data_IF_409021927586
#
_entry.id   IF_409021927586
#
_cell.length_a   1.000
_cell.length_b   1.000
_cell.length_c   1.000
_cell.angle_alpha   90.00
_cell.angle_beta   90.00
_cell.angle_gamma   90.00
#
_symmetry.space_group_name_H-M   'P 1'
#
loop_
_entity.id
_entity.type
_entity.pdbx_description
1 polymer ?
#
# COMPACT_ATOMS: atom_id res chain seq x y z
N UNK A 1 -20.90 -18.55 -8.07
CA UNK A 1 -20.31 -18.01 -6.64
C UNK A 1 -19.15 -18.88 -6.72
N UNK A 2 -18.60 -20.07 -7.21
CA UNK A 2 -17.34 -20.69 -7.05
C UNK A 2 -15.92 -19.33 -7.51
N UNK A 3 -16.15 -18.77 -8.49
CA UNK A 3 -15.26 -17.78 -8.60
C UNK A 3 -15.26 -16.62 -8.31
N UNK A 4 -16.37 -16.50 -7.99
CA UNK A 4 -16.43 -14.79 -6.76
C UNK A 4 -15.44 -15.79 -5.52
N UNK A 5 -15.74 -16.68 -4.84
CA UNK A 5 -15.11 -17.23 -3.59
C UNK A 5 -13.93 -17.50 -4.06
N UNK A 6 -13.62 -17.75 -5.22
CA UNK A 6 -11.98 -17.54 -5.12
C UNK A 6 -11.27 -16.73 -5.38
N UNK A 7 -11.91 -15.88 -6.32
CA UNK A 7 -10.99 -14.19 -6.14
C UNK A 7 -11.26 -13.21 -5.01
N UNK A 8 -12.53 -13.13 -4.27
CA UNK A 8 -12.59 -12.93 -3.02
C UNK A 8 -11.59 -13.80 -2.13
N UNK A 9 -11.20 -14.61 -2.16
CA UNK A 9 -10.17 -15.14 -1.11
C UNK A 9 -8.60 -14.93 -1.88
N UNK A 10 -8.28 -14.85 -2.85
CA UNK A 10 -7.18 -14.24 -3.54
C UNK A 10 -7.00 -12.88 -2.91
N UNK A 11 -7.87 -11.78 -2.86
CA UNK A 11 -7.75 -10.46 -2.39
C UNK A 11 -7.90 -10.47 -1.23
N UNK A 12 -8.92 -11.01 -0.39
CA UNK A 12 -8.41 -11.38 1.21
C UNK A 12 -7.06 -11.26 1.78
N UNK A 13 -6.23 -12.81 1.45
CA UNK A 13 -4.97 -13.19 1.13
C UNK A 13 -3.93 -11.63 1.27
N UNK A 14 -4.15 -11.41 0.18
CA UNK A 14 -2.99 -9.60 -0.47
C UNK A 14 -3.30 -8.84 0.22
N UNK A 15 -4.70 -8.25 0.66
CA UNK A 15 -4.84 -7.20 1.82
C UNK A 15 -4.10 -8.03 3.09
N UNK A 16 -4.35 -9.10 3.56
CA UNK A 16 -4.09 -9.14 4.69
C UNK A 16 -2.68 -9.16 4.81
N UNK A 17 -1.85 -9.77 4.11
CA UNK A 17 -0.14 -9.55 3.82
C UNK A 17 -0.01 -8.14 4.14
N UNK A 18 -0.78 -7.58 3.32
CA UNK A 18 0.00 -5.61 3.36
C UNK A 18 -0.50 -5.26 4.73
N UNK A 19 -2.23 -5.51 5.24
CA UNK A 19 -1.70 -5.27 6.69
C UNK A 19 -1.29 -5.97 7.86
N UNK A 20 -0.93 -6.62 6.86
CA UNK A 20 0.14 -7.28 8.13
C UNK A 20 1.39 -6.52 8.21
N UNK A 21 2.11 -6.06 6.89
CA UNK A 21 3.25 -5.46 6.77
C UNK A 21 3.05 -3.97 7.51
N UNK A 22 2.01 -3.91 7.65
CA UNK A 22 1.75 -2.43 8.54
C UNK A 22 1.47 -2.58 9.71
N UNK A 23 1.20 -3.83 10.18
CA UNK A 23 1.05 -4.14 11.55
C UNK A 23 2.48 -3.82 11.99
N UNK A 24 3.00 -5.18 11.32
CA UNK A 24 4.46 -5.83 12.09
C UNK A 24 5.57 -4.77 11.50
N UNK A 25 5.11 -3.36 11.60
CA UNK A 25 6.77 -2.47 11.47
C UNK A 25 7.13 -1.71 12.69
N UNK A 26 7.72 -2.90 13.14
CA UNK A 26 8.51 -2.68 14.23
C UNK A 26 9.98 -1.48 13.96
N UNK A 27 10.64 -0.78 14.85
CA UNK A 27 11.48 0.01 14.94
C UNK A 27 12.87 -0.41 14.15
N UNK A 28 12.96 -2.02 14.32
CA UNK A 28 14.18 -2.55 13.44
C UNK A 28 13.60 -3.00 12.14
N UNK A 29 12.45 -3.56 12.03
CA UNK A 29 11.73 -4.03 10.70
C UNK A 29 11.95 -3.11 9.01
N UNK A 30 11.73 -1.86 9.51
CA UNK A 30 12.09 -1.19 8.07
C UNK A 30 13.37 -1.04 7.14
N UNK A 31 13.57 -2.47 7.42
CA UNK A 31 15.60 -2.85 6.72
C UNK A 31 14.82 -3.07 4.81
N UNK A 32 15.94 -3.34 4.14
CA UNK A 32 15.20 -3.99 2.74
C UNK A 32 14.21 -4.99 2.21
N UNK A 33 14.48 -6.16 3.32
CA UNK A 33 13.43 -6.68 3.26
C UNK A 33 11.86 -6.53 3.25
N UNK A 34 11.51 -5.50 4.33
CA UNK A 34 10.30 -4.88 4.24
C UNK A 34 9.80 -4.38 2.99
N UNK A 35 10.86 -3.62 2.48
CA UNK A 35 10.68 -2.51 1.49
C UNK A 35 10.70 -3.50 0.10
N UNK A 36 10.90 -4.79 0.28
CA UNK A 36 11.15 -5.75 -0.99
C UNK A 36 9.84 -6.35 -0.49
N UNK A 37 9.22 -6.46 0.22
CA UNK A 37 7.47 -7.39 0.34
C UNK A 37 6.44 -6.09 0.42
N UNK A 38 7.14 -4.84 0.36
CA UNK A 38 6.21 -3.43 -0.20
C UNK A 38 6.26 -3.72 -1.59
N UNK A 39 7.02 -3.42 -2.33
CA UNK A 39 7.36 -3.44 -3.79
C UNK A 39 6.20 -4.51 -4.47
N UNK A 40 6.72 -6.02 -3.64
CA UNK A 40 5.52 -6.62 -4.86
C UNK A 40 4.11 -7.13 -4.00
N UNK A 41 3.85 -6.88 -2.74
CA UNK A 41 2.43 -6.57 -2.51
C UNK A 41 1.62 -5.53 -3.02
N UNK A 42 2.00 -4.32 -3.40
CA UNK A 42 1.27 -3.19 -4.37
C UNK A 42 1.10 -3.83 -5.21
N UNK A 43 1.57 -4.26 -6.50
CA UNK A 43 1.19 -5.06 -7.62
C UNK A 43 0.32 -5.84 -7.71
N UNK A 44 0.50 -7.00 -6.99
CA UNK A 44 -0.46 -7.49 -6.19
C UNK A 44 -2.17 -7.15 -5.96
N UNK A 45 -1.97 -6.58 -5.10
CA UNK A 45 -3.29 -5.79 -4.54
C UNK A 45 -4.10 -4.64 -5.83
N UNK A 46 -3.38 -4.57 -6.87
CA UNK A 46 -3.70 -4.09 -7.87
C UNK A 46 -4.44 -4.80 -8.49
N UNK A 47 -3.86 -6.06 -8.88
CA UNK A 47 -3.97 -7.30 -10.02
C UNK A 47 -5.21 -8.11 -8.91
N UNK A 48 -5.26 -8.01 -7.53
CA UNK A 48 -6.46 -8.85 -7.02
C UNK A 48 -7.69 -7.96 -6.96
N UNK A 49 -7.75 -6.79 -7.11
CA UNK A 49 -9.17 -5.91 -6.89
C UNK A 49 -9.51 -5.83 -8.54
N UNK A 50 -8.62 -5.68 -9.41
CA UNK A 50 -8.88 -5.39 -11.12
C UNK A 50 -9.53 -6.79 -11.11
N UNK A 51 -9.27 -8.12 -10.87
CA UNK A 51 -9.68 -9.03 -11.10
C UNK A 51 -11.17 -9.81 -10.46
N UNK A 52 -11.62 -8.82 -9.67
CA UNK A 52 -12.98 -9.12 -8.81
C UNK A 52 -14.24 -9.26 -9.40
N UNK A 53 -15.05 -9.85 -9.85
CA UNK A 53 -16.63 -9.58 -10.71
C UNK A 53 -17.36 -9.27 -9.72
N UNK A 54 -17.70 -7.56 -10.16
CA UNK A 54 -18.75 -7.30 -9.45
C UNK A 54 -20.16 -7.62 -9.08
N UNK A 55 -20.65 -7.49 -8.07
CA UNK A 55 -21.83 -8.02 -7.42
C UNK A 55 -22.56 -7.36 -8.12
N UNK A 56 -23.93 -8.11 -7.60
CA UNK A 56 -25.10 -7.64 -8.60
C UNK A 56 -25.41 -6.57 -8.05
N UNK A 57 -25.93 -6.57 -6.63
CA UNK A 57 -26.26 -5.44 -5.67
C UNK A 57 -25.38 -4.94 -5.14
N UNK A 58 -25.42 -3.01 -5.59
CA UNK A 58 -24.38 -2.60 -5.74
C UNK A 58 -23.98 -1.61 -4.28
N UNK A 59 -23.80 -1.03 -4.81
CA UNK A 59 -22.36 -0.09 -4.11
C UNK A 59 -22.73 0.09 -2.54
N UNK A 60 -21.96 -0.59 -1.52
CA UNK A 60 -22.02 -0.47 -0.23
C UNK A 60 -21.51 0.79 -0.09
N UNK A 61 -22.21 1.97 0.60
CA UNK A 61 -21.71 3.30 1.22
C UNK A 61 -20.62 3.57 1.92
N UNK A 62 -19.48 4.08 0.98
CA UNK A 62 -17.75 4.42 1.51
C UNK A 62 -18.34 5.48 2.83
N UNK A 63 -17.20 4.63 3.61
CA UNK A 63 -17.19 5.70 4.79
C UNK A 63 -15.82 6.30 5.23
N UNK A 64 -15.00 7.18 5.30
CA UNK A 64 -13.73 7.28 5.49
C UNK A 64 -13.52 6.63 6.99
N UNK A 65 -11.89 6.39 7.27
CA UNK A 65 -12.00 5.46 8.80
C UNK A 65 -11.90 7.00 9.90
N UNK A 66 -11.84 6.21 10.97
CA UNK A 66 -11.40 7.53 11.77
C UNK A 66 -10.76 8.26 12.04
N UNK A 67 -10.77 9.27 12.14
CA UNK A 67 -9.57 10.85 12.13
C UNK A 67 -8.75 10.24 13.12
N UNK A 68 -8.65 9.82 13.98
CA UNK A 68 -7.77 9.92 14.89
C UNK A 68 -6.73 8.47 14.62
N UNK A 69 -7.46 7.43 15.06
CA UNK A 69 -6.61 6.02 14.20
C UNK A 69 -5.93 6.54 12.60
N UNK A 70 -6.48 7.19 11.77
CA UNK A 70 -5.59 7.33 10.74
C UNK A 70 -4.28 8.23 11.32
N UNK A 71 -4.82 9.18 11.76
CA UNK A 71 -3.78 10.15 12.17
C UNK A 71 -2.32 9.60 12.88
N UNK A 72 -2.81 8.74 13.92
CA UNK A 72 -1.86 7.76 14.84
C UNK A 72 -1.17 6.76 13.82
N UNK A 73 -1.66 6.07 12.65
CA UNK A 73 -0.98 5.39 11.94
C UNK A 73 0.00 6.15 11.28
N UNK A 74 -0.54 7.16 10.60
CA UNK A 74 0.42 8.37 10.01
C UNK A 74 1.60 8.83 10.59
N UNK A 75 1.21 9.18 11.51
CA UNK A 75 2.35 9.71 12.37
C UNK A 75 3.81 8.61 13.39
N UNK A 76 3.21 7.65 13.02
CA UNK A 76 3.79 5.89 13.52
C UNK A 76 4.97 5.79 12.13
N UNK A 77 4.00 5.52 10.68
CA UNK A 77 4.64 5.43 9.69
C UNK A 77 6.03 6.40 9.06
N UNK A 78 4.79 7.56 9.00
CA UNK A 78 6.33 8.92 8.98
C UNK A 78 7.61 9.13 9.77
N UNK A 79 7.36 9.00 11.17
CA UNK A 79 8.43 9.02 11.81
C UNK A 79 9.76 7.60 11.75
N UNK A 80 8.93 6.68 11.37
CA UNK A 80 9.63 5.70 11.25
C UNK A 80 10.60 5.58 9.64
N UNK A 81 10.21 6.24 8.22
CA UNK A 81 10.39 6.65 7.28
C UNK A 81 11.14 7.66 7.58
N UNK A 82 10.94 8.78 8.13
CA UNK A 82 11.86 9.72 8.67
C UNK A 82 13.12 9.35 9.71
N UNK A 83 13.19 8.43 10.09
CA UNK A 83 14.24 7.52 11.00
C UNK A 83 15.04 7.06 10.27
N UNK A 84 14.21 6.24 9.33
CA UNK A 84 15.28 5.35 8.05
C UNK A 84 16.61 5.40 7.79
N UNK A 85 17.77 4.83 7.61
CA UNK A 85 19.25 5.12 7.45
C UNK A 85 19.29 5.29 6.31
N UNK A 86 18.37 3.73 5.51
CA UNK A 86 18.37 3.67 4.11
C UNK A 86 17.80 4.79 3.31
N UNK A 87 16.43 5.65 3.70
CA UNK A 87 16.20 7.17 2.76
C UNK A 87 17.48 7.80 2.89
N UNK A 88 17.63 7.90 3.98
CA UNK A 88 19.08 9.27 4.30
C UNK A 88 19.92 8.87 3.31
N UNK A 89 20.41 7.63 3.02
CA UNK A 89 21.46 7.08 1.87
C UNK A 89 21.47 7.14 0.55
N UNK A 90 20.08 7.42 0.47
CA UNK A 90 19.43 7.25 -1.13
C UNK A 90 19.02 8.98 -1.46
N UNK A 91 18.85 9.59 -0.29
CA UNK A 91 18.03 10.68 -0.96
C UNK A 91 19.23 11.66 -0.60
N UNK A 92 19.72 12.59 -0.79
CA UNK A 92 20.55 13.66 -0.21
C UNK A 92 19.98 15.33 -0.15
N UNK A 93 18.99 15.04 -0.62
CA UNK A 93 18.05 16.52 -0.63
C UNK A 93 16.97 16.15 0.79
N UNK A 94 17.46 16.77 2.05
CA UNK A 94 16.26 17.13 2.76
C UNK A 94 14.55 16.97 2.59
N UNK A 95 14.81 18.06 1.80
CA UNK A 95 13.04 18.64 1.46
C UNK A 95 12.45 17.33 0.44
N UNK A 96 13.66 16.91 -0.16
CA UNK A 96 12.61 15.53 -0.85
C UNK A 96 12.61 14.67 -0.18
N UNK A 97 13.43 14.37 1.21
CA UNK A 97 13.29 13.20 1.62
C UNK A 97 12.14 12.95 2.67
N UNK A 98 11.85 14.41 3.29
CA UNK A 98 10.95 14.71 4.31
C UNK A 98 9.33 14.71 3.12
N UNK A 99 9.65 15.02 2.08
CA UNK A 99 8.27 15.08 0.91
C UNK A 99 8.22 13.53 0.45
N UNK A 100 9.04 12.43 0.67
CA UNK A 100 8.65 11.38 0.53
C UNK A 100 8.05 10.56 1.43
N UNK A 101 8.52 11.02 2.61
CA UNK A 101 8.08 10.49 3.84
C UNK A 101 6.83 10.80 4.48
N UNK A 102 6.08 12.01 4.36
CA UNK A 102 4.98 12.51 4.60
C UNK A 102 3.84 12.08 3.21
N UNK A 103 4.46 11.79 1.86
CA UNK A 103 3.63 10.95 1.22
C UNK A 103 3.27 9.57 0.68
N UNK A 104 4.71 9.06 1.32
CA UNK A 104 4.35 7.49 1.55
C UNK A 104 3.44 7.15 2.49
N UNK A 105 3.84 8.00 3.88
CA UNK A 105 3.05 7.37 5.24
C UNK A 105 1.41 8.00 4.86
N UNK A 106 1.30 8.69 4.24
CA UNK A 106 -0.36 9.44 4.10
C UNK A 106 -0.86 8.15 2.78
N UNK A 107 -0.02 7.59 2.01
CA UNK A 107 -0.66 6.72 1.09
C UNK A 107 -0.63 5.37 1.63
N UNK A 108 0.50 4.85 2.22
CA UNK A 108 0.40 3.64 2.93
C UNK A 108 -0.88 3.68 3.98
N UNK A 109 -1.08 4.24 5.00
CA UNK A 109 -1.78 4.42 5.65
C UNK A 109 -3.39 4.57 4.99
N UNK A 110 -3.81 5.12 4.64
CA UNK A 110 -5.39 5.44 3.44
C UNK A 110 -5.55 3.74 3.17
N UNK A 111 -4.19 3.23 2.29
CA UNK A 111 -4.50 2.29 1.54
C UNK A 111 -4.88 1.09 2.65
N UNK A 112 -4.13 1.03 3.86
CA UNK A 112 -4.37 0.25 5.14
C UNK A 112 -5.60 0.15 5.84
N UNK A 113 -6.72 1.22 6.05
CA UNK A 113 -7.72 1.54 6.45
C UNK A 113 -8.80 1.06 5.54
N UNK A 114 -8.33 1.17 4.23
CA UNK A 114 -9.62 0.92 3.08
C UNK A 114 -9.66 -0.93 3.12
N UNK A 115 -8.41 -1.51 2.89
CA UNK A 115 -8.14 -2.97 2.48
C UNK A 115 -8.70 -3.39 4.10
N UNK A 116 -8.47 -2.73 5.33
CA UNK A 116 -8.67 -3.66 6.55
C UNK A 116 -10.30 -3.59 6.89
N UNK A 117 -10.68 -2.62 6.37
CA UNK A 117 -12.07 -2.58 6.48
C UNK A 117 -13.06 -3.69 5.49
N UNK A 118 -12.59 -4.00 4.12
CA UNK A 118 -13.03 -5.23 3.14
C UNK A 118 -12.75 -6.59 4.09
N UNK A 119 -11.70 -6.48 4.70
CA UNK A 119 -11.40 -7.82 5.50
C UNK A 119 -12.46 -7.93 7.09
N UNK A 120 -12.76 -6.55 7.66
CA UNK A 120 -13.69 -6.78 8.85
C UNK A 120 -14.79 -7.30 8.42
N UNK A 121 -15.49 -6.88 7.03
CA UNK A 121 -16.69 -6.88 6.32
C UNK A 121 -16.51 -8.65 6.39
N UNK A 122 -15.71 -9.20 5.38
CA UNK A 122 -15.59 -10.84 5.09
C UNK A 122 -15.84 -11.14 7.00
N UNK A 123 -15.04 -11.18 8.08
CA UNK A 123 -14.88 -11.45 8.80
C UNK A 123 -16.38 -11.63 10.01
N UNK A 124 -17.06 -9.77 9.42
CA UNK A 124 -18.40 -9.71 10.23
C UNK A 124 -19.55 -10.78 9.25
N UNK A 125 -19.66 -10.93 7.84
CA UNK A 125 -20.41 -11.57 7.31
C UNK A 125 -19.94 -12.79 6.20
N UNK A 126 -19.19 -13.70 7.30
CA UNK A 126 -18.90 -14.57 6.56
C UNK A 126 -20.02 -15.50 4.95
N UNK A 127 -21.20 -15.18 5.15
CA UNK A 127 -22.28 -15.97 4.44
C UNK A 127 -22.05 -15.35 3.24
N UNK A 128 -22.07 -13.78 2.74
CA UNK A 128 -22.23 -12.74 2.66
C UNK A 128 -20.54 -12.18 1.62
N UNK A 129 -19.86 -12.94 1.43
CA UNK A 129 -18.65 -12.01 0.40
C UNK A 129 -18.53 -10.96 -0.86
N UNK A 130 -19.91 -11.09 -0.84
CA UNK A 130 -20.43 -9.55 -2.11
C UNK A 130 -20.06 -8.20 -1.07
N UNK A 131 -20.34 -8.70 0.03
CA UNK A 131 -20.26 -6.94 0.29
C UNK A 131 -18.44 -6.26 0.37
N UNK A 132 -17.89 -7.41 1.00
CA UNK A 132 -16.34 -6.96 0.93
C UNK A 132 -15.73 -6.48 -0.37
N UNK A 133 -15.81 -7.61 -1.28
CA UNK A 133 -15.87 -7.39 -2.93
C UNK A 133 -16.36 -6.33 -3.19
N UNK A 134 -17.57 -5.40 -2.97
CA UNK A 134 -17.98 -4.54 -3.32
C UNK A 134 -17.67 -3.21 -2.84
N UNK A 135 -17.11 -3.67 -1.32
CA UNK A 135 -16.23 -2.25 -0.94
C UNK A 135 -15.03 -2.37 -1.15
N UNK A 136 -14.03 -3.07 -1.19
CA UNK A 136 -12.45 -3.13 -1.96
C UNK A 136 -12.94 -2.38 -3.65
N UNK A 137 -13.46 -2.93 -4.60
CA UNK A 137 -14.23 -2.07 -5.97
C UNK A 137 -14.37 -1.04 -5.41
N UNK A 138 -14.83 -0.50 -4.74
CA UNK A 138 -15.78 1.34 -4.87
C UNK A 138 -14.68 1.99 -3.94
N UNK A 139 -13.99 1.67 -2.75
CA UNK A 139 -12.86 2.47 -2.22
C UNK A 139 -11.91 1.87 -3.23
N UNK A 140 -10.93 1.20 -4.34
CA UNK A 140 -10.62 1.17 -5.30
C UNK A 140 -10.78 2.08 -6.06
N UNK A 141 -11.50 2.18 -6.96
CA UNK A 141 -12.02 3.62 -7.88
C UNK A 141 -11.96 5.01 -6.83
N UNK A 142 -12.73 5.41 -6.36
CA UNK A 142 -12.64 6.92 -5.18
C UNK A 142 -11.89 6.88 -5.09
N UNK A 143 -10.55 5.99 -4.48
CA UNK A 143 -10.08 6.80 -3.28
C UNK A 143 -8.51 5.32 -3.46
N UNK A 144 -8.23 4.50 -2.46
CA UNK A 144 -6.82 3.81 -2.67
C UNK A 144 -6.03 3.46 -4.14
N UNK A 145 -6.40 3.30 -5.11
CA UNK A 145 -6.40 3.74 -6.26
C UNK A 145 -4.83 4.42 -6.47
N UNK A 146 -5.18 5.15 -6.20
CA UNK A 146 -4.33 6.46 -6.42
C UNK A 146 -3.38 6.45 -5.96
N UNK A 147 -3.64 6.26 -4.17
CA UNK A 147 -2.78 5.61 -2.86
C UNK A 147 -1.90 4.60 -3.64
N UNK A 148 -1.69 3.86 -3.89
CA UNK A 148 -1.52 2.71 -4.59
C UNK A 148 -0.33 3.24 -5.57
N UNK A 149 -0.77 3.44 -6.89
CA UNK A 149 0.31 3.92 -7.46
C UNK A 149 1.32 5.46 -7.38
N UNK A 150 0.94 5.93 -6.32
CA UNK A 150 1.56 7.56 -5.81
C UNK A 150 3.03 6.54 -4.98
N UNK A 151 2.36 5.09 -4.00
CA UNK A 151 3.60 4.56 -3.46
C UNK A 151 4.29 4.16 -4.12
N UNK A 152 3.94 2.89 -5.38
CA UNK A 152 5.08 2.40 -5.95
C UNK A 152 5.36 3.13 -7.01
N UNK A 153 5.44 4.44 -7.19
CA UNK A 153 6.67 5.61 -7.51
C UNK A 153 7.32 6.40 -6.90
N UNK A 154 6.83 5.94 -5.79
CA UNK A 154 7.85 6.50 -4.31
C UNK A 154 8.92 5.75 -4.23
N UNK A 155 8.79 4.61 -4.48
CA UNK A 155 9.45 2.87 -4.25
C UNK A 155 10.30 2.91 -5.34
N UNK A 156 9.82 3.22 -6.21
CA UNK A 156 10.88 3.14 -7.68
C UNK A 156 12.02 4.47 -7.52
N UNK A 157 11.30 5.18 -6.81
CA UNK A 157 12.54 6.86 -6.69
C UNK A 157 13.31 6.42 -5.85
N UNK A 158 13.56 5.45 -4.59
CA UNK A 158 14.11 4.94 -3.98
C UNK A 158 15.10 4.35 -4.11
N UNK A 159 14.41 3.21 -5.19
CA UNK A 159 15.21 1.77 -5.53
C UNK A 159 16.49 2.77 -6.68
N UNK A 160 15.71 3.57 -7.70
CA UNK A 160 16.85 4.48 -8.34
C UNK A 160 17.57 5.23 -8.32
N UNK A 161 17.67 5.54 -6.44
CA UNK A 161 18.39 6.48 -6.01
C UNK A 161 19.61 5.20 -5.39
N UNK A 162 19.49 4.17 -5.17
CA UNK A 162 20.20 3.33 -4.46
C UNK A 162 21.32 3.02 -5.56
N UNK A 163 20.60 2.60 -6.72
CA UNK A 163 21.35 2.53 -7.67
C UNK A 163 21.89 3.13 -8.82
N UNK A 164 21.48 4.24 -8.64
CA UNK A 164 22.28 5.59 -9.04
C UNK A 164 23.50 6.19 -8.26
N UNK A 165 23.72 5.71 -7.22
CA UNK A 165 24.70 6.20 -6.50
C UNK A 165 25.91 4.91 -6.57
N UNK A 166 25.30 3.32 -7.34
CA UNK A 166 26.31 2.98 -7.80
C UNK A 166 26.45 2.90 -9.16
N UNK A 167 27.31 3.55 -9.78
CA UNK A 167 27.41 4.78 -10.95
C UNK A 167 27.09 3.47 -12.27
N UNK A 168 26.26 4.50 -12.77
CA UNK A 168 25.72 3.87 -14.10
C UNK A 168 26.64 3.65 -15.31
N UNK A 169 27.25 2.48 -15.69
CA UNK A 169 28.49 2.50 -16.79
C UNK A 169 28.24 2.88 -18.08
N UNK A 170 26.76 3.61 -18.62
CA UNK A 170 26.32 3.75 -19.48
C UNK A 170 26.22 5.30 -20.20
N UNK A 171 26.62 5.68 -18.98
CA UNK A 171 26.40 7.18 -19.37
C UNK A 171 27.94 7.98 -20.04
N UNK A 172 28.32 6.51 -20.62
CA UNK A 172 30.14 7.28 -21.60
C UNK A 172 29.14 7.44 -22.95
N UNK A 173 29.71 8.37 -23.76
CA UNK A 173 29.85 8.74 -24.71
C UNK A 173 28.14 8.74 -25.71
N UNK A 174 27.83 10.11 -25.39
CA UNK A 174 27.18 10.71 -27.04
C UNK A 174 28.40 12.49 -26.47
N UNK A 175 29.47 12.37 -27.22
CA UNK A 175 30.03 14.12 -27.44
C UNK A 175 30.65 13.13 -29.13
#
# INVERSE_FOLDING_TARGET
>A
MEAISSQCGQMARVAEEYCRLIDDFEPDSLGRAWWQQLEKVLPRLHVAVIALVEPPDGYAVYSLPDDEQRFELYMRLHDRLYANPLLWSSCSEYRLLARLCDRLADDLTDMYFDLRRGLNLLEAHPSDPGRAVGDWQNSFYLHWAQHLLDAERWLHTVDTAEHGAVGRPWQTMIV
#
